data_IF_944747475251
#
_entry.id   IF_944747475251
#
_cell.length_a   1.000
_cell.length_b   1.000
_cell.length_c   1.000
_cell.angle_alpha   90.00
_cell.angle_beta   90.00
_cell.angle_gamma   90.00
#
_symmetry.space_group_name_H-M   'P 1'
#
loop_
_entity.id
_entity.type
_entity.pdbx_description
1 polymer ?
#
# COMPACT_ATOMS: atom_id res chain seq x y z
N UNK A 1 12.40 -11.00 -17.79
CA UNK A 1 12.35 -9.56 -17.83
C UNK A 1 11.41 -9.18 -19.41
N UNK A 2 10.33 -8.27 -18.53
CA UNK A 2 9.54 -7.96 -19.64
C UNK A 2 9.76 -6.43 -20.47
N UNK A 3 10.46 -6.55 -21.55
CA UNK A 3 10.02 -4.62 -21.76
C UNK A 3 9.04 -4.90 -23.20
N UNK A 4 8.32 -3.91 -23.09
CA UNK A 4 6.97 -3.83 -24.33
C UNK A 4 7.46 -2.26 -24.66
N UNK A 5 7.90 -2.30 -25.86
CA UNK A 5 8.18 -1.06 -26.71
C UNK A 5 7.90 -0.88 -27.90
N UNK A 6 7.51 0.77 -28.19
CA UNK A 6 6.87 1.02 -29.17
C UNK A 6 7.53 2.14 -29.52
N UNK A 7 7.30 2.61 -31.14
CA UNK A 7 8.24 3.58 -31.90
C UNK A 7 6.95 4.67 -32.27
N UNK A 8 6.89 6.18 -32.28
CA UNK A 8 5.81 6.78 -33.05
C UNK A 8 6.26 7.89 -34.01
N UNK A 9 6.33 8.00 -34.49
CA UNK A 9 6.19 9.05 -35.37
C UNK A 9 5.81 10.61 -35.09
N UNK A 10 6.40 11.50 -35.40
CA UNK A 10 5.66 13.06 -35.25
C UNK A 10 5.50 13.03 -36.09
N UNK A 11 4.99 14.77 -36.35
CA UNK A 11 4.57 15.30 -37.48
C UNK A 11 5.92 15.61 -38.25
N UNK A 12 6.85 16.37 -37.71
CA UNK A 12 8.02 16.42 -38.25
C UNK A 12 8.93 15.07 -38.65
N UNK A 13 8.82 13.48 -38.70
CA UNK A 13 9.26 12.58 -39.48
C UNK A 13 10.29 11.92 -37.74
N UNK A 14 10.18 13.23 -36.72
CA UNK A 14 11.24 12.11 -35.78
C UNK A 14 10.57 11.01 -34.84
N UNK A 15 11.28 10.21 -34.51
CA UNK A 15 10.83 9.25 -33.57
C UNK A 15 11.17 9.16 -32.40
N UNK A 16 9.77 8.66 -31.49
CA UNK A 16 9.74 9.41 -30.05
C UNK A 16 9.81 7.57 -30.31
N UNK A 17 10.07 6.68 -28.62
CA UNK A 17 10.65 5.77 -28.31
C UNK A 17 9.22 5.16 -26.96
N UNK A 18 8.66 4.75 -26.83
CA UNK A 18 7.49 4.80 -25.53
C UNK A 18 8.29 3.38 -24.99
N UNK A 19 8.76 2.95 -24.15
CA UNK A 19 8.83 2.09 -23.33
C UNK A 19 7.80 1.75 -22.10
N UNK A 20 7.76 0.29 -21.59
CA UNK A 20 7.38 0.09 -20.25
C UNK A 20 8.23 -0.80 -19.76
N UNK A 21 8.59 -0.48 -18.74
CA UNK A 21 9.70 -1.64 -17.62
C UNK A 21 9.06 -2.18 -16.67
N UNK A 22 8.72 -3.33 -17.04
CA UNK A 22 8.56 -4.35 -15.99
C UNK A 22 9.74 -5.23 -14.95
N UNK A 23 10.03 -4.22 -13.61
CA UNK A 23 10.97 -4.52 -12.74
C UNK A 23 10.19 -6.44 -11.99
N UNK A 24 11.20 -7.22 -11.73
CA UNK A 24 10.70 -8.41 -10.93
C UNK A 24 10.35 -8.24 -9.84
N UNK A 25 10.15 -6.84 -8.97
CA UNK A 25 9.67 -6.42 -8.15
C UNK A 25 9.32 -4.73 -8.25
N UNK A 26 8.31 -4.29 -7.72
CA UNK A 26 7.72 -2.94 -7.76
C UNK A 26 6.78 -2.59 -8.89
N UNK A 27 6.70 -1.34 -8.90
CA UNK A 27 5.87 -0.72 -9.93
C UNK A 27 6.16 -0.51 -11.47
N UNK A 28 5.71 -1.09 -12.44
CA UNK A 28 5.99 -0.71 -13.49
C UNK A 28 6.27 0.35 -14.02
N UNK A 29 7.01 1.14 -14.66
CA UNK A 29 7.49 2.09 -14.76
C UNK A 29 7.59 2.58 -16.69
N UNK A 30 6.23 4.05 -16.75
CA UNK A 30 6.13 4.01 -18.52
C UNK A 30 7.56 5.47 -18.42
N UNK A 31 8.04 5.17 -19.49
CA UNK A 31 9.08 5.96 -20.34
C UNK A 31 8.63 6.21 -21.56
N UNK A 32 8.75 7.57 -22.16
CA UNK A 32 9.16 8.02 -23.18
C UNK A 32 10.72 8.85 -23.39
N UNK A 33 11.42 8.09 -24.40
CA UNK A 33 12.67 8.75 -24.99
C UNK A 33 13.37 8.73 -24.14
N UNK A 34 13.32 7.40 -23.15
CA UNK A 34 14.33 7.36 -22.05
C UNK A 34 13.98 7.99 -20.84
N UNK A 35 12.74 9.46 -20.57
CA UNK A 35 12.70 9.49 -19.20
C UNK A 35 11.55 9.25 -19.08
N UNK A 36 11.83 8.80 -17.72
CA UNK A 36 10.34 8.59 -16.64
C UNK A 36 9.27 9.33 -17.18
N UNK A 37 7.79 8.96 -17.41
CA UNK A 37 6.75 10.04 -17.29
C UNK A 37 6.11 9.84 -15.78
N UNK A 38 5.74 8.21 -15.65
CA UNK A 38 4.85 7.94 -14.69
C UNK A 38 5.39 6.77 -14.24
N UNK A 39 5.10 6.37 -12.41
CA UNK A 39 4.77 4.97 -12.52
C UNK A 39 3.61 4.94 -12.76
N UNK A 40 3.47 3.32 -13.42
CA UNK A 40 1.78 2.87 -13.98
C UNK A 40 1.45 1.83 -12.27
N UNK A 41 0.40 2.80 -11.81
CA UNK A 41 -0.12 1.89 -10.53
C UNK A 41 -1.33 1.44 -10.50
N UNK A 42 -1.69 0.16 -10.52
CA UNK A 42 -3.07 -0.03 -10.64
C UNK A 42 -3.52 -1.12 -11.93
N UNK A 43 -4.91 -1.48 -12.54
CA UNK A 43 -5.27 -2.22 -13.79
C UNK A 43 -5.76 -1.19 -14.31
N UNK A 44 -5.50 0.24 -14.39
CA UNK A 44 -5.95 1.12 -15.29
C UNK A 44 -5.28 1.24 -16.60
N UNK A 45 -5.86 2.02 -17.42
CA UNK A 45 -5.78 2.67 -18.67
C UNK A 45 -4.78 4.18 -18.52
N UNK A 46 -4.14 3.84 -18.72
CA UNK A 46 -3.40 5.35 -18.70
C UNK A 46 -2.75 5.82 -20.20
N UNK A 47 -3.48 7.56 -19.98
CA UNK A 47 -3.58 8.28 -21.24
C UNK A 47 -2.47 9.37 -21.34
N UNK A 48 -1.36 10.00 -21.85
CA UNK A 48 -0.49 10.48 -21.89
C UNK A 48 -0.36 11.02 -23.26
N UNK A 49 0.30 12.17 -23.68
CA UNK A 49 0.74 12.71 -25.19
C UNK A 49 2.71 11.90 -25.21
N UNK A 50 2.40 11.41 -26.87
CA UNK A 50 3.32 11.52 -27.03
C UNK A 50 3.89 11.95 -28.67
N UNK A 51 4.26 12.75 -29.12
CA UNK A 51 4.79 13.16 -30.54
C UNK A 51 3.41 14.16 -30.96
N UNK A 52 2.98 15.43 -29.96
CA UNK A 52 1.77 15.87 -29.73
C UNK A 52 0.91 15.26 -30.25
N UNK A 53 0.58 13.80 -29.38
CA UNK A 53 -0.66 13.05 -30.32
C UNK A 53 -0.97 12.50 -28.77
N UNK A 54 -2.23 12.41 -28.26
CA UNK A 54 -2.65 11.86 -27.28
C UNK A 54 -2.19 9.98 -27.61
N UNK A 55 -2.26 9.60 -26.37
CA UNK A 55 -1.59 8.33 -26.19
C UNK A 55 -2.25 7.54 -25.63
N UNK A 56 -2.33 6.35 -25.86
CA UNK A 56 -2.86 5.26 -24.41
C UNK A 56 -2.42 3.89 -24.60
N UNK A 57 -2.43 3.59 -22.90
CA UNK A 57 -1.59 2.51 -22.70
C UNK A 57 -2.69 1.49 -21.78
N UNK A 58 -3.08 0.59 -22.22
CA UNK A 58 -3.89 -0.35 -22.04
C UNK A 58 -3.21 -2.01 -21.01
N UNK A 59 -2.90 -2.35 -19.73
CA UNK A 59 -3.10 -3.24 -19.30
C UNK A 59 -3.52 -4.58 -19.96
N UNK A 60 -2.96 -5.50 -19.88
CA UNK A 60 -3.69 -6.84 -20.97
C UNK A 60 -3.76 -7.95 -19.35
N UNK A 61 -4.55 -9.23 -19.78
CA UNK A 61 -4.23 -10.48 -18.87
C UNK A 61 -3.53 -11.39 -18.78
N UNK A 62 -2.42 -11.38 -20.00
CA UNK A 62 -1.16 -11.82 -19.98
C UNK A 62 -0.08 -10.75 -18.92
N UNK A 63 -0.33 -9.97 -18.52
CA UNK A 63 0.54 -8.84 -17.63
C UNK A 63 1.54 -8.19 -18.78
N UNK A 64 1.15 -8.12 -20.20
CA UNK A 64 1.82 -6.71 -21.21
C UNK A 64 0.89 -5.96 -21.23
N UNK A 65 1.29 -5.11 -22.27
CA UNK A 65 0.40 -3.76 -22.63
C UNK A 65 0.07 -3.55 -23.88
N UNK A 66 -0.68 -2.77 -24.02
CA UNK A 66 -1.19 -2.33 -25.37
C UNK A 66 -1.19 -1.08 -25.23
N UNK A 67 -0.83 -0.49 -26.69
CA UNK A 67 -0.52 0.84 -26.79
C UNK A 67 -1.35 1.38 -28.05
N UNK A 68 -1.74 2.07 -28.04
CA UNK A 68 -2.53 3.09 -29.05
C UNK A 68 -2.10 4.75 -29.48
N UNK A 69 -2.58 5.18 -30.34
CA UNK A 69 -1.82 6.11 -30.51
C UNK A 69 -3.02 7.22 -31.72
N UNK A 70 -3.91 8.06 -31.07
CA UNK A 70 -5.21 8.87 -31.50
C UNK A 70 -4.73 9.25 -33.28
N UNK A 71 -5.65 9.16 -34.27
CA UNK A 71 -5.71 9.53 -35.32
C UNK A 71 -6.10 11.50 -35.19
N UNK A 72 -5.31 12.14 -36.05
CA UNK A 72 -5.44 13.57 -36.12
C UNK A 72 -6.86 13.99 -36.84
N UNK A 73 -7.37 13.13 -37.38
CA UNK A 73 -9.06 13.13 -38.06
C UNK A 73 -10.53 13.24 -36.74
N UNK A 74 -9.76 12.42 -35.10
CA UNK A 74 -10.89 12.03 -34.71
C UNK A 74 -11.20 13.45 -33.32
N UNK A 75 -10.86 15.08 -34.04
CA UNK A 75 -10.63 16.02 -33.07
C UNK A 75 -11.89 16.86 -33.00
N UNK A 76 -12.53 16.16 -33.48
CA UNK A 76 -14.17 17.37 -33.34
C UNK A 76 -15.02 16.91 -32.69
N UNK A 77 -15.23 15.59 -32.00
CA UNK A 77 -15.75 15.46 -30.94
C UNK A 77 -15.04 14.57 -29.43
N UNK A 78 -13.47 15.34 -29.70
CA UNK A 78 -13.21 15.50 -28.13
C UNK A 78 -13.01 16.54 -27.84
N UNK A 79 -13.71 17.85 -28.00
CA UNK A 79 -13.35 19.11 -27.41
C UNK A 79 -14.21 18.83 -26.00
N UNK A 80 -14.72 17.66 -25.89
CA UNK A 80 -15.82 17.44 -24.64
C UNK A 80 -14.75 16.89 -23.69
N UNK A 81 -13.03 15.90 -23.90
CA UNK A 81 -12.19 15.17 -23.33
C UNK A 81 -11.19 15.72 -22.86
N UNK A 82 -10.84 16.94 -23.78
CA UNK A 82 -9.39 17.48 -23.29
C UNK A 82 -10.23 18.64 -22.27
N UNK A 83 -9.60 18.69 -21.05
CA UNK A 83 -10.50 19.17 -20.09
C UNK A 83 -11.03 18.15 -19.14
N UNK A 84 -11.08 17.23 -19.13
CA UNK A 84 -11.43 16.68 -18.14
C UNK A 84 -10.73 16.90 -16.64
N UNK A 85 -11.18 18.09 -15.86
CA UNK A 85 -10.62 18.12 -14.53
C UNK A 85 -9.50 17.06 -13.94
N UNK A 86 -8.72 16.75 -13.67
CA UNK A 86 -8.52 15.44 -12.46
C UNK A 86 -9.73 15.22 -11.44
N UNK A 87 -10.72 13.94 -11.57
CA UNK A 87 -11.97 14.73 -11.70
C UNK A 87 -12.22 14.67 -10.01
N UNK A 88 -12.91 15.17 -9.12
CA UNK A 88 -12.93 15.34 -7.68
C UNK A 88 -12.79 13.81 -7.38
N UNK A 89 -13.22 12.89 -8.44
CA UNK A 89 -13.64 11.30 -7.92
C UNK A 89 -11.93 11.12 -7.78
N UNK A 90 -10.95 11.47 -9.13
CA UNK A 90 -10.04 10.67 -8.90
C UNK A 90 -8.59 11.11 -7.91
N UNK A 91 -9.41 12.37 -7.55
CA UNK A 91 -8.46 12.79 -6.36
C UNK A 91 -9.33 12.14 -5.09
N UNK A 92 -10.50 12.22 -4.65
CA UNK A 92 -10.68 11.52 -3.78
C UNK A 92 -10.40 10.44 -3.52
N UNK A 93 -10.17 9.29 -4.73
CA UNK A 93 -9.57 7.62 -4.65
C UNK A 93 -7.79 7.85 -4.30
N UNK A 94 -7.16 8.99 -5.14
CA UNK A 94 -5.67 9.07 -4.43
C UNK A 94 -5.57 9.03 -3.29
N UNK A 95 -6.42 10.20 -2.43
CA UNK A 95 -6.60 10.05 -1.33
C UNK A 95 -6.99 9.37 0.07
N UNK A 96 -7.93 8.16 -0.31
CA UNK A 96 -8.41 7.20 -0.22
C UNK A 96 -7.52 6.10 0.22
N UNK A 97 -6.52 6.24 -1.52
CA UNK A 97 -5.71 5.24 -1.20
C UNK A 97 -4.56 5.56 -0.49
N UNK A 98 -3.98 6.71 -0.28
CA UNK A 98 -2.72 7.09 0.57
C UNK A 98 -3.31 7.07 1.88
N UNK A 99 -4.57 6.93 3.04
CA UNK A 99 -4.58 7.20 3.83
C UNK A 99 -4.87 5.64 4.15
N UNK A 100 -5.18 4.90 3.27
CA UNK A 100 -5.31 3.35 3.43
C UNK A 100 -3.43 2.56 3.73
N UNK A 101 -2.62 3.07 3.00
CA UNK A 101 -1.65 2.56 2.61
C UNK A 101 -0.62 3.20 3.90
N UNK A 102 -0.89 4.05 4.23
CA UNK A 102 -0.29 4.89 5.59
C UNK A 102 -0.79 4.03 7.13
N UNK A 103 -2.02 3.83 6.90
CA UNK A 103 -2.58 3.24 8.23
C UNK A 103 -1.97 1.55 7.92
N UNK A 104 -2.26 0.86 6.62
CA UNK A 104 -1.43 -0.55 6.71
C UNK A 104 0.31 -0.47 6.99
N UNK A 105 0.60 0.78 6.10
CA UNK A 105 2.04 1.20 6.84
C UNK A 105 2.59 0.56 8.50
N UNK A 106 1.24 0.62 9.44
CA UNK A 106 1.22 0.57 11.01
C UNK A 106 1.76 -0.72 11.24
N UNK A 107 0.86 -1.97 10.65
CA UNK A 107 1.36 -3.45 10.85
C UNK A 107 2.50 -3.53 10.26
N UNK A 108 3.15 -3.11 9.59
CA UNK A 108 4.61 -3.53 8.65
C UNK A 108 5.55 -3.23 10.78
N UNK A 109 5.68 -1.32 10.64
CA UNK A 109 5.92 -0.68 12.06
C UNK A 109 5.72 -1.30 13.29
N UNK A 110 5.00 -2.09 13.57
CA UNK A 110 4.42 -3.17 14.57
C UNK A 110 4.87 -4.44 14.67
N UNK A 111 5.20 -4.50 13.77
CA UNK A 111 5.95 -6.09 13.42
C UNK A 111 7.64 -5.73 13.14
N UNK A 112 8.15 -4.97 12.86
CA UNK A 112 9.88 -4.47 13.07
C UNK A 112 10.15 -4.01 14.02
N UNK A 113 9.10 -3.25 15.22
CA UNK A 113 9.62 -3.18 16.09
C UNK A 113 9.45 -3.91 17.45
N UNK A 114 8.49 -5.29 16.98
CA UNK A 114 8.54 -6.14 17.87
C UNK A 114 10.15 -6.80 17.36
N UNK A 115 10.24 -7.22 16.05
CA UNK A 115 11.50 -7.87 15.74
C UNK A 115 12.37 -7.20 16.47
N UNK A 116 12.99 -5.56 16.49
CA UNK A 116 13.71 -5.35 17.05
C UNK A 116 13.86 -5.51 18.86
N UNK A 117 12.53 -5.60 19.54
CA UNK A 117 12.59 -5.55 20.87
C UNK A 117 12.88 -6.91 21.02
N UNK A 118 12.83 -8.27 19.94
CA UNK A 118 13.20 -9.59 20.43
C UNK A 118 14.54 -9.66 20.02
N UNK A 119 15.57 -9.19 18.58
CA UNK A 119 16.52 -8.84 18.86
C UNK A 119 17.17 -8.12 20.25
N UNK A 120 16.69 -7.33 20.61
CA UNK A 120 17.32 -6.42 21.70
C UNK A 120 17.61 -7.78 23.07
N UNK A 121 16.28 -8.13 23.21
CA UNK A 121 15.69 -9.27 24.27
C UNK A 121 17.50 -10.71 24.20
N UNK A 122 17.41 -11.12 23.14
CA UNK A 122 17.90 -11.88 22.62
C UNK A 122 19.65 -11.65 23.36
N UNK A 123 20.14 -9.92 22.77
CA UNK A 123 21.04 -10.10 23.26
C UNK A 123 21.50 -9.03 24.45
N UNK A 124 20.16 -9.45 25.46
CA UNK A 124 20.50 -9.21 27.03
C UNK A 124 20.33 -7.83 27.22
N UNK A 125 19.63 -7.10 26.31
CA UNK A 125 19.42 -6.28 26.84
C UNK A 125 17.84 -5.83 28.00
N UNK A 126 18.01 -4.58 28.72
CA UNK A 126 17.02 -4.60 29.35
C UNK A 126 15.94 -3.36 28.95
N UNK A 127 16.63 -2.76 28.13
CA UNK A 127 15.56 -1.91 27.17
C UNK A 127 14.74 -2.23 25.80
N UNK A 128 13.50 -2.13 26.00
CA UNK A 128 12.69 -2.31 24.80
C UNK A 128 11.65 -1.16 24.66
N UNK A 129 11.44 -1.18 23.25
CA UNK A 129 10.60 0.06 22.93
C UNK A 129 8.82 -0.43 23.17
N UNK A 130 8.44 1.05 23.57
CA UNK A 130 6.64 0.64 24.51
C UNK A 130 5.87 0.74 22.96
N UNK A 131 6.34 0.58 21.83
CA UNK A 131 5.59 0.84 20.57
C UNK A 131 5.67 -0.45 20.30
N UNK A 132 5.88 -1.61 20.42
CA UNK A 132 5.83 -3.27 20.22
C UNK A 132 4.80 -3.79 21.09
N UNK A 133 3.71 -4.22 20.23
CA UNK A 133 2.53 -5.52 20.79
C UNK A 133 2.66 -5.27 22.47
N UNK A 134 2.07 -4.31 23.41
CA UNK A 134 2.29 -4.76 24.81
C UNK A 134 2.27 -5.99 24.82
N UNK A 135 0.92 -6.90 24.22
CA UNK A 135 0.65 -8.15 24.65
C UNK A 135 1.83 -9.42 24.41
N UNK A 136 2.64 -8.67 23.61
CA UNK A 136 3.95 -10.29 23.05
C UNK A 136 5.13 -9.65 24.46
N UNK A 137 5.35 -8.88 25.32
CA UNK A 137 6.25 -8.44 25.94
C UNK A 137 5.27 -8.76 27.15
N UNK A 138 4.35 -8.84 27.27
CA UNK A 138 3.28 -9.18 28.72
C UNK A 138 3.18 -10.61 28.57
N UNK A 139 3.20 -11.24 27.84
CA UNK A 139 3.50 -12.89 27.74
C UNK A 139 5.23 -13.57 27.92
N UNK A 140 5.98 -12.59 27.51
CA UNK A 140 6.84 -12.42 27.93
C UNK A 140 7.35 -12.66 29.24
N UNK A 141 6.65 -11.45 29.84
CA UNK A 141 6.79 -11.00 31.50
C UNK A 141 6.24 -12.01 32.31
N UNK A 142 5.28 -12.56 31.88
CA UNK A 142 4.08 -13.23 32.96
C UNK A 142 5.03 -14.47 32.69
N UNK A 143 5.39 -14.79 31.54
CA UNK A 143 5.98 -16.53 31.91
C UNK A 143 7.33 -16.06 32.77
N UNK A 144 8.81 -14.72 32.45
CA UNK A 144 9.57 -14.65 33.42
C UNK A 144 9.07 -14.96 34.77
N UNK A 145 8.08 -14.29 35.37
CA UNK A 145 7.23 -14.52 36.87
C UNK A 145 7.10 -15.99 37.34
N UNK A 146 6.59 -16.42 36.27
CA UNK A 146 5.87 -18.17 36.55
C UNK A 146 7.16 -18.91 36.22
N UNK A 147 7.67 -18.94 35.48
CA UNK A 147 9.08 -19.60 35.56
C UNK A 147 10.30 -19.49 36.16
N UNK A 148 10.25 -18.05 36.34
CA UNK A 148 11.67 -18.50 37.11
C UNK A 148 13.08 -17.68 36.61
N UNK A 149 13.04 -17.54 35.11
CA UNK A 149 13.97 -17.11 33.86
C UNK A 149 13.58 -17.21 33.08
N UNK A 150 14.05 -16.08 31.99
CA UNK A 150 13.98 -16.11 30.70
C UNK A 150 13.50 -17.06 29.57
N UNK A 151 12.39 -17.39 29.21
CA UNK A 151 12.50 -18.88 27.99
C UNK A 151 13.06 -17.72 26.95
N UNK A 152 13.63 -17.49 26.62
CA UNK A 152 14.30 -17.03 25.16
C UNK A 152 13.70 -17.44 24.17
N UNK A 153 13.48 -18.80 23.95
CA UNK A 153 13.09 -19.82 22.55
C UNK A 153 11.67 -19.82 22.30
N UNK A 154 10.54 -19.23 23.72
CA UNK A 154 9.41 -19.11 23.44
C UNK A 154 9.45 -17.97 23.01
N UNK A 155 10.11 -16.32 23.70
CA UNK A 155 10.04 -15.18 23.05
C UNK A 155 10.07 -15.26 21.30
N UNK A 156 10.96 -15.72 20.78
CA UNK A 156 11.30 -16.14 19.51
C UNK A 156 10.03 -16.82 19.05
N UNK A 157 9.71 -18.17 19.50
CA UNK A 157 8.72 -18.61 18.92
C UNK A 157 7.70 -17.93 18.97
N UNK A 158 7.40 -17.00 19.74
CA UNK A 158 5.92 -15.97 19.55
C UNK A 158 6.27 -14.96 18.61
N UNK A 159 7.43 -14.32 18.67
CA UNK A 159 7.51 -13.01 18.45
C UNK A 159 7.55 -13.41 16.54
N UNK A 160 8.31 -14.75 15.90
CA UNK A 160 8.38 -15.15 14.69
C UNK A 160 7.03 -14.75 13.57
N UNK A 161 5.97 -15.97 14.32
CA UNK A 161 4.70 -15.83 13.78
C UNK A 161 3.80 -14.72 13.61
N UNK A 162 4.08 -13.86 15.31
CA UNK A 162 3.14 -12.84 15.21
C UNK A 162 3.98 -11.89 14.06
N UNK A 163 5.09 -11.23 13.42
CA UNK A 163 5.64 -10.45 12.90
C UNK A 163 5.28 -10.71 11.00
N UNK A 164 5.53 -12.29 10.77
CA UNK A 164 4.91 -12.91 10.14
C UNK A 164 3.09 -12.86 9.76
N UNK A 165 2.47 -12.68 10.64
CA UNK A 165 1.27 -12.52 10.90
C UNK A 165 0.86 -10.62 10.69
N UNK A 166 1.50 -9.78 11.05
CA UNK A 166 1.64 -9.23 10.76
C UNK A 166 1.66 -8.57 9.54
N UNK A 167 3.18 -8.74 9.08
CA UNK A 167 3.28 -8.28 7.47
C UNK A 167 2.35 -8.75 6.69
N UNK A 168 1.66 -10.07 6.49
CA UNK A 168 0.55 -10.73 6.14
C UNK A 168 -0.73 -9.65 6.08
N UNK A 169 -1.19 -9.31 7.07
CA UNK A 169 -2.13 -7.91 7.23
C UNK A 169 -1.85 -6.88 6.87
N UNK A 170 -0.78 -6.48 6.86
CA UNK A 170 -0.19 -5.07 6.06
C UNK A 170 -0.20 -5.44 4.65
N UNK A 171 0.07 -6.65 3.87
CA UNK A 171 0.12 -6.77 2.78
C UNK A 171 -1.75 -6.55 2.00
N UNK A 172 -2.34 -7.40 3.18
CA UNK A 172 -3.64 -7.73 2.78
C UNK A 172 -4.62 -6.66 2.52
N UNK A 173 -4.24 -5.72 3.93
CA UNK A 173 -4.84 -4.19 3.74
C UNK A 173 -4.57 -3.39 2.52
N UNK A 174 -3.23 -3.56 2.08
CA UNK A 174 -2.83 -2.68 0.77
C UNK A 174 -3.20 -3.19 -0.46
N UNK A 175 -3.66 -4.38 -0.47
CA UNK A 175 -4.38 -5.43 -1.11
C UNK A 175 -5.64 -4.87 -1.59
N UNK A 176 -6.12 -4.00 -0.61
CA UNK A 176 -7.55 -3.32 -0.57
C UNK A 176 -8.66 -4.28 -0.13
N UNK A 177 -8.26 -5.12 0.56
CA UNK A 177 -9.16 -5.88 2.24
C UNK A 177 -9.42 -4.53 3.05
N UNK A 178 -10.56 -4.38 3.73
CA UNK A 178 -10.65 -4.16 5.04
C UNK A 178 -10.47 -4.76 6.01
N UNK A 179 -10.57 -6.06 6.45
CA UNK A 179 -10.88 -7.12 7.46
C UNK A 179 -9.52 -6.57 8.35
N UNK A 180 -8.34 -6.68 7.60
CA UNK A 180 -6.93 -6.73 8.95
C UNK A 180 -7.43 -5.15 9.64
N UNK A 181 -7.90 -4.09 8.97
CA UNK A 181 -8.17 -2.90 9.80
C UNK A 181 -9.09 -3.64 10.75
N UNK A 182 -10.11 -4.16 10.73
CA UNK A 182 -11.02 -4.82 11.60
C UNK A 182 -10.25 -5.73 13.42
N UNK A 183 -9.61 -6.79 12.34
CA UNK A 183 -8.57 -7.15 13.18
C UNK A 183 -7.52 -5.94 14.03
N UNK A 184 -6.89 -5.35 13.08
CA UNK A 184 -6.15 -4.15 13.85
C UNK A 184 -6.72 -3.22 15.41
N UNK A 185 -7.90 -2.85 14.86
CA UNK A 185 -8.72 -2.08 15.60
C UNK A 185 -9.22 -2.65 17.37
N UNK A 186 -9.43 -3.76 17.16
CA UNK A 186 -9.41 -5.02 17.97
C UNK A 186 -8.11 -5.42 19.27
N UNK A 187 -7.19 -5.59 18.11
CA UNK A 187 -6.34 -6.00 19.17
C UNK A 187 -5.39 -5.20 19.93
N UNK A 188 -5.48 -3.57 18.64
CA UNK A 188 -5.38 -2.34 19.44
C UNK A 188 -5.77 -1.61 20.27
N UNK A 189 -7.11 -1.71 20.67
CA UNK A 189 -8.17 -1.80 21.46
C UNK A 189 -7.70 -2.44 22.92
N UNK A 190 -7.61 -3.78 22.33
CA UNK A 190 -7.51 -4.37 24.05
C UNK A 190 -5.91 -4.01 24.39
N UNK A 191 -5.02 -3.79 23.58
CA UNK A 191 -3.89 -3.48 23.85
C UNK A 191 -3.48 -2.28 24.71
N UNK A 192 -4.20 -1.29 24.07
CA UNK A 192 -4.56 0.16 25.00
C UNK A 192 -5.14 -0.12 26.58
N UNK A 193 -5.99 -1.09 26.72
CA UNK A 193 -6.61 -0.95 27.85
C UNK A 193 -5.81 -1.73 29.05
N UNK A 194 -4.57 -2.55 28.45
CA UNK A 194 -3.47 -3.10 29.14
C UNK A 194 -2.59 -2.28 29.51
N UNK A 195 -2.47 -1.60 28.45
CA UNK A 195 -1.18 -0.06 28.20
C UNK A 195 -1.71 0.52 30.04
N UNK A 196 -3.32 1.19 29.42
CA UNK A 196 -4.32 1.85 30.67
C UNK A 196 -3.73 1.39 32.18
N UNK A 197 -4.12 0.24 32.23
CA UNK A 197 -3.64 -0.24 33.36
C UNK A 197 -2.55 -0.56 33.77
N UNK A 198 -1.17 0.02 33.75
CA UNK A 198 0.49 0.26 33.55
C UNK A 198 0.79 1.83 34.07
N UNK A 199 -0.48 2.55 33.24
CA UNK A 199 -0.30 3.79 33.32
C UNK A 199 1.07 4.23 32.83
N UNK A 200 1.16 3.50 31.87
CA UNK A 200 2.20 4.29 31.04
C UNK A 200 1.42 5.14 29.38
N UNK A 201 1.95 6.73 30.30
CA UNK A 201 1.18 7.52 29.12
C UNK A 201 1.54 7.77 27.65
N UNK A 202 2.71 7.30 27.66
CA UNK A 202 3.57 7.46 26.11
C UNK A 202 3.40 6.60 25.36
N UNK A 203 2.71 5.24 26.02
CA UNK A 203 2.42 3.79 25.54
C UNK A 203 0.72 4.38 24.99
N UNK A 204 0.09 4.66 25.65
CA UNK A 204 -1.21 5.51 25.57
C UNK A 204 -1.44 6.14 24.39
N UNK A 205 -0.68 7.23 24.26
CA UNK A 205 -0.60 8.01 23.44
C UNK A 205 -0.35 7.30 22.06
N UNK A 206 0.94 6.52 21.31
CA UNK A 206 0.73 5.93 20.35
C UNK A 206 0.07 5.13 20.00
N UNK A 207 -0.68 3.94 21.19
CA UNK A 207 -1.43 3.18 20.65
C UNK A 207 -3.34 3.49 20.16
N UNK A 208 -3.47 4.96 21.00
CA UNK A 208 -4.35 5.79 20.49
C UNK A 208 -4.47 6.09 19.23
N UNK A 209 -3.30 7.23 18.76
CA UNK A 209 -2.70 7.10 17.45
C UNK A 209 -2.95 5.95 16.45
N UNK A 210 -2.18 4.71 16.83
CA UNK A 210 -2.52 3.74 16.03
C UNK A 210 -4.06 3.59 15.56
N UNK A 211 -4.58 3.35 16.65
CA UNK A 211 -5.94 3.08 16.72
C UNK A 211 -6.70 4.26 15.62
N UNK A 212 -6.77 5.51 15.75
CA UNK A 212 -7.23 6.11 14.79
C UNK A 212 -6.53 6.03 13.43
N UNK A 213 -5.38 5.89 12.84
CA UNK A 213 -5.16 5.62 11.47
C UNK A 213 -5.79 4.30 11.12
N UNK A 214 -5.63 3.01 12.52
CA UNK A 214 -6.53 2.25 11.64
C UNK A 214 -8.47 2.27 11.15
N UNK A 215 -8.63 3.44 12.45
CA UNK A 215 -9.96 3.58 11.73
C UNK A 215 -9.95 4.36 10.89
N UNK A 216 -9.35 5.32 10.51
CA UNK A 216 -8.70 5.59 8.83
C UNK A 216 -8.67 5.42 7.68
N UNK A 217 -8.01 4.04 7.89
CA UNK A 217 -7.51 2.87 6.59
C UNK A 217 -8.72 1.94 6.63
N UNK A 218 -9.47 2.08 7.48
CA UNK A 218 -10.93 0.86 6.99
C UNK A 218 -11.81 1.66 6.49
N UNK A 219 -12.31 2.84 6.76
CA UNK A 219 -12.89 3.93 6.07
C UNK A 219 -12.24 3.90 4.97
N UNK A 220 -11.15 4.67 4.83
CA UNK A 220 -10.41 4.78 3.44
C UNK A 220 -11.14 3.06 2.65
N UNK A 221 -10.58 1.68 3.23
CA UNK A 221 -10.66 0.68 2.24
C UNK A 221 -12.25 0.61 1.91
N UNK A 222 -12.90 1.14 2.66
CA UNK A 222 -14.46 0.90 2.28
C UNK A 222 -14.79 1.69 1.24
N UNK A 223 -14.34 3.25 1.19
CA UNK A 223 -14.75 3.97 0.05
C UNK A 223 -14.40 3.69 -1.06
N UNK A 224 -12.77 3.41 -0.69
CA UNK A 224 -12.16 2.56 -2.12
C UNK A 224 -13.25 1.55 -3.17
N UNK A 225 -13.65 0.52 -1.90
CA UNK A 225 -14.21 -0.32 -2.96
C UNK A 225 -15.85 0.27 -3.38
N UNK A 226 -16.43 1.21 -3.00
CA UNK A 226 -17.57 1.77 -2.99
C UNK A 226 -17.79 2.28 -4.12
N UNK A 227 -16.37 2.96 -4.37
CA UNK A 227 -15.98 3.92 -5.80
C UNK A 227 -15.86 2.81 -7.20
N UNK A 228 -15.10 1.54 -6.53
CA UNK A 228 -14.77 1.06 -7.57
C UNK A 228 -16.21 -0.02 -8.19
N UNK A 229 -17.08 -0.44 -7.45
CA UNK A 229 -18.52 -0.45 -7.79
C UNK A 229 -19.34 0.33 -8.47
N UNK A 230 -19.23 1.15 -8.45
CA UNK A 230 -19.81 2.54 -8.93
C UNK A 230 -19.58 3.24 -10.58
N UNK A 231 -18.66 2.76 -10.76
CA UNK A 231 -17.60 2.19 -12.20
C UNK A 231 -18.34 1.68 -13.20
N UNK A 232 -19.14 1.74 -14.15
CA UNK A 232 -19.76 0.77 -14.62
C UNK A 232 -18.68 0.58 -15.84
N UNK A 233 -18.53 -1.03 -15.57
CA UNK A 233 -17.50 -2.12 -16.45
C UNK A 233 -17.54 -1.62 -17.92
N UNK A 234 -16.62 -1.10 -18.11
CA UNK A 234 -16.72 -0.29 -19.36
C UNK A 234 -16.10 -1.22 -20.57
N UNK A 235 -16.75 -2.81 -20.17
CA UNK A 235 -15.97 -3.97 -21.06
C UNK A 235 -17.17 -5.08 -21.19
N UNK A 236 -18.15 -3.97 -21.59
CA UNK A 236 -19.25 -4.66 -22.21
C UNK A 236 -20.14 -4.44 -23.44
N UNK A 237 -19.05 -4.09 -24.07
CA UNK A 237 -19.46 -3.40 -25.45
C UNK A 237 -18.35 -3.80 -26.59
#
# INVERSE_FOLDING_TARGET
MGTNRWEVMDGAGRTHVVSVDKRLFGTPTLHVDGHQLMRLGGDGIVAFEVAGRPARLSPQPDGGYDFSVGSIGQVAGLSSLATTPTSSVDAAALRFTRDRDRAAGWFYWIGGLSLVNTILLVLGSDSSFASGLGLATYLVVIVYIVAGKPLLWLSIFLTVPLVAGLFFLGRTARAGASWPFAFGVIAYALDLLLVLSLTDWIGVAIHGFALMTFLSGWRAARALRSVSSSRPSAAAA
#
